data_IF_283082297370
#
_entry.id   IF_283082297370
#
_cell.length_a   1.000
_cell.length_b   1.000
_cell.length_c   1.000
_cell.angle_alpha   90.00
_cell.angle_beta   90.00
_cell.angle_gamma   90.00
#
_symmetry.space_group_name_H-M   'P 1'
#
loop_
_entity.id
_entity.type
_entity.pdbx_description
1 polymer ?
#
# COMPACT_ATOMS: atom_id res chain seq x y z
N UNK A 1 2.54 8.47 -40.40
CA UNK A 1 2.09 8.79 -38.89
C UNK A 1 0.58 9.88 -38.91
N UNK A 2 1.82 10.85 -39.02
CA UNK A 2 1.21 12.07 -38.58
C UNK A 2 -0.56 12.15 -39.44
N UNK A 3 -0.61 11.76 -40.65
CA UNK A 3 -1.59 11.72 -41.49
C UNK A 3 -2.80 11.07 -40.43
N UNK A 4 -2.51 10.38 -39.92
CA UNK A 4 -3.58 9.39 -38.96
C UNK A 4 -3.65 9.50 -37.68
N UNK A 5 -2.34 9.76 -37.18
CA UNK A 5 -2.76 10.40 -35.53
C UNK A 5 -2.73 12.23 -35.42
N UNK A 6 -2.38 13.00 -36.16
CA UNK A 6 -2.26 14.15 -35.93
C UNK A 6 -3.67 15.19 -35.48
N UNK A 7 -4.18 14.34 -35.87
CA UNK A 7 -5.76 14.70 -35.53
C UNK A 7 -6.02 14.60 -33.65
N UNK A 8 -5.29 13.98 -33.14
CA UNK A 8 -5.93 13.78 -31.88
C UNK A 8 -4.82 13.92 -30.58
N UNK A 9 -3.41 14.17 -31.24
CA UNK A 9 -1.91 14.37 -30.63
C UNK A 9 -0.85 15.37 -31.26
N UNK A 10 -0.11 16.19 -30.37
CA UNK A 10 0.81 16.47 -30.50
C UNK A 10 1.97 15.63 -30.49
N UNK A 11 2.79 16.12 -31.58
CA UNK A 11 4.24 15.75 -32.15
C UNK A 11 5.06 16.29 -30.87
N UNK A 12 5.62 15.95 -30.15
CA UNK A 12 6.73 16.04 -29.38
C UNK A 12 8.25 15.47 -29.27
N UNK A 13 9.20 15.81 -29.22
CA UNK A 13 10.70 15.36 -28.81
C UNK A 13 10.36 15.08 -27.25
N UNK A 14 10.59 13.51 -27.11
CA UNK A 14 10.85 12.93 -25.90
C UNK A 14 12.04 12.25 -25.37
N UNK A 15 12.56 12.04 -24.26
CA UNK A 15 13.92 11.35 -24.30
C UNK A 15 12.92 9.89 -23.46
N UNK A 16 13.99 8.88 -24.00
CA UNK A 16 13.03 7.44 -24.27
C UNK A 16 14.37 6.80 -23.54
N UNK A 17 14.20 6.26 -22.45
CA UNK A 17 15.16 5.28 -21.32
C UNK A 17 14.93 3.88 -22.73
N UNK A 18 16.15 3.41 -23.29
CA UNK A 18 16.51 2.03 -23.99
C UNK A 18 17.32 1.31 -23.18
N UNK A 19 17.81 -0.23 -23.44
CA UNK A 19 18.58 -0.34 -23.19
C UNK A 19 20.04 -0.03 -23.00
N UNK A 20 20.51 0.69 -24.23
CA UNK A 20 21.78 1.05 -24.74
C UNK A 20 21.51 2.75 -24.18
N UNK A 21 20.21 3.32 -23.23
CA UNK A 21 20.84 4.71 -22.68
C UNK A 21 19.85 5.83 -22.85
N UNK A 22 19.94 6.63 -23.03
CA UNK A 22 18.53 7.32 -23.41
C UNK A 22 18.69 8.56 -24.53
N UNK A 23 17.52 7.24 -25.33
CA UNK A 23 18.02 8.65 -26.46
C UNK A 23 16.65 9.18 -27.02
N UNK A 24 16.66 10.20 -27.57
CA UNK A 24 15.88 11.30 -27.88
C UNK A 24 14.65 10.84 -29.31
N UNK A 25 13.68 10.55 -28.90
CA UNK A 25 12.52 10.11 -29.52
C UNK A 25 11.65 10.91 -30.03
N UNK A 26 10.71 10.65 -31.05
CA UNK A 26 9.34 11.78 -31.21
C UNK A 26 8.11 10.86 -31.32
N UNK A 27 7.47 11.37 -30.25
CA UNK A 27 6.63 10.62 -29.40
C UNK A 27 4.88 11.31 -29.81
N UNK A 28 4.37 11.06 -30.15
CA UNK A 28 2.69 11.56 -30.14
C UNK A 28 1.97 11.30 -28.89
N UNK A 29 1.92 12.61 -28.35
CA UNK A 29 1.04 12.34 -26.85
C UNK A 29 -0.46 13.20 -27.17
N UNK A 30 -1.15 12.86 -26.43
CA UNK A 30 -2.60 13.00 -26.65
C UNK A 30 -2.72 14.67 -25.85
N UNK A 31 -3.64 15.09 -26.75
CA UNK A 31 -3.94 16.35 -26.22
C UNK A 31 -4.71 16.18 -25.58
N UNK A 32 -5.01 17.98 -24.32
CA UNK A 32 -5.71 17.80 -23.22
C UNK A 32 -7.68 18.05 -23.42
N UNK A 33 -7.71 17.72 -24.43
CA UNK A 33 -8.79 17.74 -25.44
C UNK A 33 -9.50 16.58 -26.14
N UNK A 34 -8.43 16.37 -26.36
CA UNK A 34 -8.83 14.57 -27.27
C UNK A 34 -9.36 13.53 -26.44
N UNK A 35 -8.18 13.80 -25.14
CA UNK A 35 -8.10 12.63 -24.17
C UNK A 35 -9.74 13.27 -23.24
N UNK A 36 -10.22 13.91 -23.16
CA UNK A 36 -11.42 14.39 -22.69
C UNK A 36 -12.64 13.76 -23.61
N UNK A 37 -12.72 14.05 -24.95
CA UNK A 37 -13.45 13.93 -26.12
C UNK A 37 -13.71 12.43 -25.80
N UNK A 38 -12.30 11.56 -25.98
CA UNK A 38 -12.35 9.88 -27.04
C UNK A 38 -12.55 9.10 -25.78
N UNK A 39 -11.47 9.89 -24.41
CA UNK A 39 -11.54 8.16 -23.19
C UNK A 39 -12.40 8.47 -22.55
N UNK A 40 -13.35 9.18 -22.39
CA UNK A 40 -14.32 9.64 -21.86
C UNK A 40 -14.19 10.06 -20.09
N UNK A 41 -14.72 10.93 -19.70
CA UNK A 41 -14.64 10.76 -17.81
C UNK A 41 -14.99 9.51 -17.17
N UNK A 42 -15.28 8.15 -17.73
CA UNK A 42 -15.75 6.88 -16.65
C UNK A 42 -14.73 6.50 -15.67
N UNK A 43 -13.32 6.59 -16.34
CA UNK A 43 -12.10 6.25 -15.33
C UNK A 43 -11.66 7.46 -14.73
N UNK A 44 -11.85 9.05 -15.06
CA UNK A 44 -11.27 9.99 -14.43
C UNK A 44 -12.30 9.89 -13.22
N UNK A 45 -13.67 9.93 -13.66
CA UNK A 45 -15.08 10.41 -12.61
C UNK A 45 -14.73 9.51 -11.27
N UNK A 46 -14.60 7.82 -11.86
CA UNK A 46 -14.35 7.43 -10.35
C UNK A 46 -13.03 7.73 -9.48
N UNK A 47 -11.88 7.17 -10.32
CA UNK A 47 -10.82 7.93 -9.68
C UNK A 47 -11.08 9.20 -8.64
N UNK A 48 -11.52 10.60 -9.61
CA UNK A 48 -11.77 11.97 -8.93
C UNK A 48 -12.26 11.78 -7.32
N UNK A 49 -13.67 10.73 -7.62
CA UNK A 49 -14.78 10.76 -6.84
C UNK A 49 -13.74 10.25 -5.69
N UNK A 50 -13.47 8.83 -5.70
CA UNK A 50 -12.48 8.34 -4.76
C UNK A 50 -11.53 9.18 -4.15
N UNK A 51 -10.72 9.93 -4.66
CA UNK A 51 -9.82 11.26 -4.31
C UNK A 51 -10.73 12.23 -3.62
N UNK A 52 -11.43 12.46 -3.81
CA UNK A 52 -12.38 13.50 -3.08
C UNK A 52 -12.67 13.02 -1.81
N UNK A 53 -13.20 11.70 -1.92
CA UNK A 53 -13.89 11.37 -0.53
C UNK A 53 -12.94 10.92 0.19
N UNK A 54 -11.68 10.50 0.00
CA UNK A 54 -10.11 9.76 0.84
C UNK A 54 -9.28 11.52 0.98
N UNK A 55 -10.01 12.62 0.56
CA UNK A 55 -9.56 14.51 0.94
C UNK A 55 -10.90 14.59 2.15
N UNK A 56 -12.13 14.30 1.89
CA UNK A 56 -13.26 14.69 3.21
C UNK A 56 -13.04 13.58 3.96
N UNK A 57 -12.25 12.69 4.01
CA UNK A 57 -11.72 11.65 5.21
C UNK A 57 -10.68 11.97 5.84
N UNK A 58 -10.05 12.66 4.86
CA UNK A 58 -8.38 13.10 5.79
C UNK A 58 -8.86 14.93 6.68
N UNK A 59 -9.88 15.61 5.82
CA UNK A 59 -10.15 16.38 6.48
C UNK A 59 -11.15 16.56 8.29
N UNK A 60 -11.72 15.17 7.96
CA UNK A 60 -12.52 14.44 9.16
C UNK A 60 -11.58 14.27 10.05
N UNK A 61 -10.39 13.29 9.81
CA UNK A 61 -9.44 12.68 10.93
C UNK A 61 -8.87 14.17 11.49
N UNK A 62 -8.44 15.48 10.70
CA UNK A 62 -8.12 16.48 10.98
C UNK A 62 -8.42 17.43 12.14
N UNK A 63 -10.14 16.98 11.70
CA UNK A 63 -11.18 17.90 12.64
C UNK A 63 -11.00 16.95 14.21
N UNK A 64 -10.72 15.60 13.93
CA UNK A 64 -11.44 14.92 15.29
C UNK A 64 -10.01 14.90 16.00
N UNK A 65 -8.42 14.57 15.22
CA UNK A 65 -7.66 14.23 15.59
C UNK A 65 -6.64 15.08 16.32
N UNK A 66 -6.67 15.80 17.09
CA UNK A 66 -5.78 17.15 17.89
C UNK A 66 -6.12 17.99 16.23
N UNK A 67 -7.12 18.71 16.84
CA UNK A 67 -7.45 19.84 15.82
C UNK A 67 -6.71 21.18 16.57
N UNK A 68 -6.16 21.47 15.24
CA UNK A 68 -5.60 23.37 15.34
C UNK A 68 -3.83 22.52 15.15
N UNK A 69 -3.57 21.41 15.91
CA UNK A 69 -2.19 21.13 15.96
C UNK A 69 -1.58 20.69 14.43
N UNK A 70 -0.28 20.94 14.46
CA UNK A 70 0.69 20.90 12.66
C UNK A 70 1.73 19.83 13.26
N UNK A 71 2.29 19.47 14.72
CA UNK A 71 3.05 18.86 15.32
C UNK A 71 3.43 17.97 14.40
N UNK A 72 4.72 16.93 14.22
CA UNK A 72 4.97 15.55 13.58
C UNK A 72 4.05 14.81 14.52
N UNK A 73 4.20 14.96 15.78
CA UNK A 73 3.48 13.90 16.47
C UNK A 73 1.92 13.62 16.75
N UNK A 74 1.59 15.09 16.12
CA UNK A 74 0.13 14.47 15.52
C UNK A 74 -0.29 14.07 14.58
N UNK A 75 0.72 14.61 13.51
CA UNK A 75 0.14 13.88 11.99
C UNK A 75 0.52 12.49 12.07
N UNK A 76 1.70 11.87 13.33
CA UNK A 76 1.82 10.22 12.94
C UNK A 76 0.06 10.07 13.95
N UNK A 77 0.07 10.51 14.92
CA UNK A 77 -1.54 9.78 15.38
C UNK A 77 -2.80 10.15 14.73
N UNK A 78 -2.56 11.00 13.99
CA UNK A 78 -3.97 11.22 12.64
C UNK A 78 -3.42 10.10 11.53
N UNK A 79 -2.45 9.66 11.24
CA UNK A 79 -2.05 8.48 10.24
C UNK A 79 -2.33 7.32 10.77
N UNK A 80 -1.89 7.34 12.13
CA UNK A 80 -2.64 6.17 13.02
C UNK A 80 -3.90 5.28 13.53
N UNK A 81 -4.51 6.97 13.13
CA UNK A 81 -6.09 7.00 13.21
C UNK A 81 -6.77 6.46 12.25
N UNK A 82 -6.42 6.60 10.99
CA UNK A 82 -6.56 6.24 10.14
C UNK A 82 -6.50 5.17 9.96
N UNK A 83 -5.36 4.25 9.75
CA UNK A 83 -4.99 3.35 9.91
C UNK A 83 -5.96 1.61 10.70
N UNK A 84 -6.01 2.63 11.97
CA UNK A 84 -7.28 1.94 12.59
C UNK A 84 -8.87 2.04 11.99
N UNK A 85 -9.34 3.09 11.17
CA UNK A 85 -10.26 3.09 10.41
C UNK A 85 -10.36 2.74 8.82
N UNK A 86 -9.44 2.23 8.61
CA UNK A 86 -9.16 1.78 7.10
C UNK A 86 -9.99 0.31 6.18
N UNK A 87 -11.00 -0.33 7.32
CA UNK A 87 -11.49 -1.27 6.68
C UNK A 87 -12.91 -0.39 6.79
N UNK A 88 -13.14 0.80 7.30
CA UNK A 88 -14.33 1.79 7.43
C UNK A 88 -14.05 2.59 6.40
N UNK A 89 -13.03 3.28 5.82
CA UNK A 89 -12.73 3.78 4.65
C UNK A 89 -12.50 3.02 3.65
N UNK A 90 -12.55 1.83 3.30
CA UNK A 90 -12.79 0.91 2.13
C UNK A 90 -13.87 0.31 2.18
N UNK A 91 -14.86 0.47 3.35
CA UNK A 91 -16.37 0.03 2.85
C UNK A 91 -17.04 1.29 2.53
N UNK A 92 -16.66 2.70 3.28
CA UNK A 92 -17.17 4.11 2.03
C UNK A 92 -16.76 4.37 0.94
N UNK A 93 -15.69 3.65 0.76
CA UNK A 93 -15.42 4.02 -1.12
C UNK A 93 -15.68 2.84 -2.07
N UNK A 94 -15.99 1.55 -1.68
CA UNK A 94 -16.87 0.48 -2.16
C UNK A 94 -17.94 1.16 -2.22
N UNK A 95 -19.14 1.33 -0.77
CA UNK A 95 -20.18 1.83 -1.06
C UNK A 95 -20.54 3.02 -1.85
N UNK A 96 -19.50 3.71 -2.14
CA UNK A 96 -19.42 4.66 -2.65
C UNK A 96 -19.49 4.82 -4.77
N UNK A 97 -18.87 3.37 -4.73
CA UNK A 97 -18.83 3.03 -6.52
C UNK A 97 -20.03 2.39 -6.72
N UNK A 98 -21.10 2.01 -5.65
CA UNK A 98 -22.22 1.05 -5.68
C UNK A 98 -23.61 1.98 -5.71
N UNK A 99 -23.28 3.26 -5.03
CA UNK A 99 -24.84 3.92 -4.62
C UNK A 99 -24.53 5.97 -5.04
N UNK A 100 -25.36 6.42 -5.01
CA UNK A 100 -24.98 7.95 -5.60
C UNK A 100 -24.02 8.65 -4.23
N UNK A 101 -23.71 9.60 -4.32
CA UNK A 101 -22.85 10.50 -3.44
C UNK A 101 -23.12 10.45 -2.19
N UNK A 102 -21.80 10.02 -1.41
CA UNK A 102 -22.05 9.84 0.08
C UNK A 102 -21.85 11.29 0.70
N UNK A 103 -23.16 11.46 1.55
CA UNK A 103 -23.36 12.44 2.52
C UNK A 103 -22.84 13.02 3.35
N UNK A 104 -22.08 14.31 3.62
CA UNK A 104 -21.11 14.11 4.72
C UNK A 104 -21.49 13.97 6.45
N UNK A 105 -22.87 14.00 6.07
CA UNK A 105 -23.73 13.62 7.85
C UNK A 105 -23.01 12.12 8.22
N UNK A 106 -23.38 11.18 6.61
CA UNK A 106 -23.20 9.60 6.78
C UNK A 106 -21.81 9.41 6.84
N UNK A 107 -20.83 10.53 6.22
CA UNK A 107 -19.04 10.29 6.45
C UNK A 107 -18.87 10.27 8.05
N UNK A 108 -19.45 11.16 9.02
CA UNK A 108 -19.19 11.86 10.23
C UNK A 108 -19.08 10.87 11.07
N UNK A 109 -20.87 9.91 10.50
CA UNK A 109 -21.22 9.34 11.32
C UNK A 109 -20.65 7.81 11.53
N UNK A 110 -20.18 7.62 10.29
CA UNK A 110 -19.47 6.27 10.11
C UNK A 110 -17.55 6.18 10.55
N UNK A 111 -17.12 7.46 10.55
CA UNK A 111 -15.79 7.96 11.03
C UNK A 111 -16.03 8.40 12.30
N UNK A 112 -16.88 8.59 12.87
CA UNK A 112 -16.99 8.62 14.48
C UNK A 112 -17.05 7.88 15.39
N UNK A 113 -17.16 6.30 14.57
CA UNK A 113 -16.88 5.15 15.78
C UNK A 113 -15.52 5.47 16.28
N UNK A 114 -15.55 4.67 18.15
CA UNK A 114 -14.20 4.64 18.69
C UNK A 114 -13.66 3.94 18.32
N UNK A 115 -12.37 4.20 19.22
CA UNK A 115 -11.17 3.83 17.98
C UNK A 115 -11.59 2.25 18.64
N UNK A 116 -10.93 1.11 18.10
CA UNK A 116 -10.37 0.04 18.43
C UNK A 116 -9.27 -0.30 19.74
N UNK A 117 -9.41 -0.80 20.92
CA UNK A 117 -7.98 -0.78 21.77
C UNK A 117 -8.18 -2.22 22.33
N UNK A 118 -7.08 -2.87 22.83
CA UNK A 118 -6.98 -3.40 23.27
C UNK A 118 -7.25 -4.14 24.87
N UNK A 119 -7.94 -2.99 24.90
CA UNK A 119 -7.79 -3.55 26.87
C UNK A 119 -9.00 -4.59 27.04
N UNK A 120 -10.13 -4.76 25.82
CA UNK A 120 -11.13 -6.30 26.08
C UNK A 120 -10.41 -6.95 26.29
N UNK A 121 -9.03 -7.34 25.61
CA UNK A 121 -8.41 -8.73 25.78
C UNK A 121 -8.36 -8.96 27.34
N UNK A 122 -7.95 -8.01 28.34
CA UNK A 122 -7.45 -8.23 29.49
C UNK A 122 -8.24 -9.04 30.18
N UNK A 123 -9.75 -8.94 30.03
CA UNK A 123 -10.69 -10.01 30.87
C UNK A 123 -10.87 -11.06 30.16
N UNK A 124 -10.33 -11.38 28.99
CA UNK A 124 -10.46 -13.25 28.48
C UNK A 124 -9.19 -13.88 28.83
N UNK A 125 -9.11 -14.86 29.76
CA UNK A 125 -8.15 -15.28 30.19
C UNK A 125 -7.42 -16.40 29.24
N UNK A 126 -8.29 -16.71 27.84
CA UNK A 126 -7.50 -17.24 26.87
C UNK A 126 -6.83 -16.52 25.97
N UNK A 127 -7.36 -14.91 25.56
CA UNK A 127 -6.84 -14.22 24.92
C UNK A 127 -5.53 -13.25 25.22
N UNK A 128 -5.80 -13.54 26.83
CA UNK A 128 -4.46 -12.56 27.60
C UNK A 128 -3.25 -13.06 26.98
N UNK A 129 -3.30 -14.82 26.86
CA UNK A 129 -1.32 -15.28 26.22
C UNK A 129 -1.11 -14.63 25.30
N UNK A 130 -1.72 -14.11 24.31
CA UNK A 130 -1.81 -14.11 23.09
C UNK A 130 -1.76 -12.44 22.24
N UNK A 131 -1.70 -11.60 23.67
CA UNK A 131 -1.64 -10.10 22.92
C UNK A 131 -0.29 -9.59 22.21
N UNK A 132 0.57 -10.17 23.11
CA UNK A 132 2.06 -9.57 22.50
C UNK A 132 2.10 -10.53 21.21
N UNK A 133 1.80 -11.26 20.54
CA UNK A 133 1.95 -12.30 19.21
C UNK A 133 0.47 -11.07 18.44
N UNK A 134 -0.45 -11.00 18.76
CA UNK A 134 -1.36 -9.86 18.42
C UNK A 134 -0.98 -8.79 18.01
N UNK A 135 -0.25 -7.86 19.01
CA UNK A 135 0.79 -6.63 18.75
C UNK A 135 1.97 -6.93 17.64
N UNK A 136 2.69 -7.88 17.45
CA UNK A 136 3.58 -8.20 16.55
C UNK A 136 2.63 -8.24 15.20
N UNK A 137 1.56 -9.19 15.35
CA UNK A 137 0.72 -9.07 14.18
C UNK A 137 0.50 -7.96 13.42
N UNK A 138 -0.06 -7.06 14.50
CA UNK A 138 -0.56 -5.76 14.09
C UNK A 138 0.90 -4.76 13.92
N UNK A 139 1.60 -5.05 14.13
CA UNK A 139 3.08 -4.10 13.87
C UNK A 139 3.36 -4.16 12.74
N UNK A 140 3.69 -5.60 12.37
CA UNK A 140 3.88 -6.03 11.05
C UNK A 140 3.28 -5.58 9.83
N UNK A 141 1.74 -5.74 9.85
CA UNK A 141 0.14 -5.35 9.32
C UNK A 141 0.72 -4.02 8.72
N UNK A 142 0.65 -2.99 10.20
CA UNK A 142 0.74 -1.45 10.07
C UNK A 142 1.88 -1.58 8.85
N UNK A 143 3.44 -1.78 9.01
CA UNK A 143 4.20 -1.68 8.16
C UNK A 143 4.14 -2.22 6.83
N UNK A 144 3.07 -3.48 6.57
CA UNK A 144 2.93 -3.38 5.54
C UNK A 144 2.04 -2.69 4.65
N UNK A 145 1.38 -1.87 5.21
CA UNK A 145 -0.07 -1.31 4.60
C UNK A 145 0.51 0.37 4.25
N UNK A 146 1.79 1.18 5.53
CA UNK A 146 2.39 1.96 5.17
C UNK A 146 3.35 1.82 3.92
N UNK A 147 4.06 0.70 3.86
CA UNK A 147 5.28 0.71 2.59
C UNK A 147 4.21 0.50 1.58
N UNK A 148 2.92 -0.36 1.10
CA UNK A 148 2.31 -0.29 0.27
C UNK A 148 1.80 0.98 -0.15
N UNK A 149 1.03 1.64 0.51
CA UNK A 149 0.90 3.18 0.38
C UNK A 149 1.59 4.01 0.02
N UNK A 150 2.53 4.32 0.34
CA UNK A 150 4.25 5.03 -0.25
C UNK A 150 4.46 4.43 -1.44
N UNK A 151 4.33 2.95 -1.75
CA UNK A 151 4.99 2.73 -3.04
C UNK A 151 4.19 2.81 -4.28
N UNK A 152 2.52 2.65 -3.21
CA UNK A 152 1.73 3.25 -4.71
C UNK A 152 1.46 4.53 -5.08
N UNK A 153 2.15 5.40 -4.59
CA UNK A 153 2.04 6.90 -4.05
C UNK A 153 3.07 7.29 -4.97
N UNK A 154 4.32 6.70 -4.77
CA UNK A 154 5.16 7.10 -5.73
C UNK A 154 5.57 6.61 -6.85
N UNK A 155 5.18 5.36 -7.07
CA UNK A 155 5.51 4.72 -8.59
C UNK A 155 4.01 4.32 -9.28
N UNK A 156 3.49 4.94 -8.75
CA UNK A 156 1.94 5.11 -9.37
C UNK A 156 2.31 4.33 -10.95
N UNK A 157 2.94 5.06 -11.76
CA UNK A 157 3.12 5.01 -13.29
C UNK A 157 3.34 3.92 -13.09
N UNK A 158 4.68 3.43 -12.90
CA UNK A 158 5.10 1.97 -13.00
C UNK A 158 4.42 0.98 -12.85
N UNK A 159 3.40 1.27 -11.05
CA UNK A 159 2.41 -0.29 -11.27
C UNK A 159 1.57 0.17 -12.07
N UNK A 160 0.92 0.76 -12.78
CA UNK A 160 -0.30 0.67 -13.55
C UNK A 160 0.52 0.48 -15.33
N UNK A 161 1.83 0.14 -15.43
CA UNK A 161 1.96 -0.21 -16.81
C UNK A 161 2.60 -1.78 -16.49
N UNK A 162 2.55 -1.97 -15.00
CA UNK A 162 2.89 -3.75 -14.64
C UNK A 162 1.64 -4.71 -14.51
N UNK A 163 0.39 -3.99 -14.53
CA UNK A 163 -0.54 -4.38 -14.51
C UNK A 163 -1.16 -5.47 -15.88
N UNK A 164 -1.75 -6.87 -15.22
CA UNK A 164 -1.72 -7.23 -15.83
C UNK A 164 -3.25 -7.59 -16.53
N UNK A 165 -4.23 -7.04 -15.32
CA UNK A 165 -5.71 -6.71 -15.48
C UNK A 165 -5.39 -5.96 -14.79
N UNK A 166 -7.30 -5.15 -14.83
CA UNK A 166 -7.92 -4.07 -14.47
C UNK A 166 -8.80 -4.74 -13.35
N UNK A 167 -9.31 -6.07 -13.30
CA UNK A 167 -10.09 -7.22 -12.84
C UNK A 167 -9.55 -7.75 -11.53
N UNK A 168 -7.89 -7.61 -11.33
CA UNK A 168 -7.31 -8.45 -10.44
C UNK A 168 -6.50 -7.59 -9.43
N UNK A 169 -7.05 -7.20 -8.33
CA UNK A 169 -6.74 -6.50 -7.04
C UNK A 169 -5.27 -5.61 -7.77
N UNK A 170 -5.68 -4.12 -7.33
CA UNK A 170 -4.91 -3.12 -7.93
C UNK A 170 -3.49 -2.60 -7.29
N UNK A 171 -3.22 -3.38 -6.08
CA UNK A 171 -2.22 -3.51 -5.12
C UNK A 171 -1.65 -4.87 -5.59
N UNK A 172 -1.88 -5.36 -5.97
CA UNK A 172 -0.95 -6.40 -5.83
C UNK A 172 0.52 -6.39 -6.00
N UNK A 173 1.23 -5.82 -7.47
CA UNK A 173 2.24 -5.88 -7.41
C UNK A 173 2.81 -4.73 -6.47
N UNK A 174 2.47 -3.53 -5.60
CA UNK A 174 3.04 -2.68 -4.62
C UNK A 174 2.99 -3.31 -3.79
N UNK A 175 1.86 -4.16 -2.91
CA UNK A 175 2.19 -4.98 -1.50
C UNK A 175 3.56 -6.33 -2.07
N UNK A 176 3.21 -6.83 -2.88
CA UNK A 176 4.51 -7.69 -3.18
C UNK A 176 5.92 -6.93 -3.00
N UNK A 177 6.20 -5.98 -3.94
CA UNK A 177 7.57 -5.00 -3.01
C UNK A 177 7.76 -4.73 -1.55
N UNK A 178 5.92 -4.08 -0.88
CA UNK A 178 6.43 -3.99 0.28
C UNK A 178 6.89 -5.61 1.34
N UNK A 179 6.50 -6.47 0.95
CA UNK A 179 6.46 -7.71 1.90
C UNK A 179 7.71 -7.70 1.61
N UNK A 180 8.08 -7.90 0.11
CA UNK A 180 10.16 -7.84 0.08
C UNK A 180 10.90 -7.26 0.90
N UNK A 181 10.14 -5.87 1.03
CA UNK A 181 10.94 -5.14 1.52
C UNK A 181 10.95 -5.40 3.15
N UNK A 182 10.11 -6.00 3.43
CA UNK A 182 9.71 -6.55 5.04
C UNK A 182 10.81 -7.78 5.88
N UNK A 183 10.74 -8.67 4.63
CA UNK A 183 11.30 -9.75 4.30
C UNK A 183 12.59 -9.90 4.23
N UNK A 184 13.19 -8.65 3.36
CA UNK A 184 14.55 -8.67 3.68
C UNK A 184 15.35 -7.91 4.77
N UNK A 185 14.21 -7.12 5.32
CA UNK A 185 15.08 -6.27 6.71
C UNK A 185 14.90 -7.09 7.74
N UNK A 186 15.55 -7.49 8.31
CA UNK A 186 15.94 -8.17 9.41
C UNK A 186 15.66 -6.67 10.75
N UNK A 187 15.63 -5.55 10.17
CA UNK A 187 14.70 -4.74 10.88
C UNK A 187 13.98 -4.79 11.43
N UNK A 188 13.03 -5.37 10.72
CA UNK A 188 11.36 -5.48 11.03
C UNK A 188 11.58 -6.10 12.79
N UNK A 189 12.12 -7.54 12.64
CA UNK A 189 11.93 -8.37 14.00
C UNK A 189 12.74 -6.78 15.33
N UNK A 190 13.55 -6.40 15.08
CA UNK A 190 14.59 -5.34 16.10
C UNK A 190 13.10 -4.04 16.44
N UNK A 191 12.23 -3.69 14.99
CA UNK A 191 11.35 -3.12 15.36
C UNK A 191 10.17 -3.05 16.40
N UNK A 192 10.02 -4.44 16.18
CA UNK A 192 8.79 -5.42 17.04
C UNK A 192 9.33 -5.37 18.59
N UNK A 193 10.55 -6.09 18.55
CA UNK A 193 11.35 -6.56 19.77
C UNK A 193 11.20 -5.01 20.74
N UNK A 194 11.80 -3.88 19.73
CA UNK A 194 11.70 -2.57 20.91
C UNK A 194 10.43 -2.10 21.01
N UNK A 195 9.43 -2.16 20.09
CA UNK A 195 8.16 -2.01 20.14
C UNK A 195 7.67 -2.62 21.70
N UNK A 196 7.56 -3.91 22.04
CA UNK A 196 7.38 -4.55 22.76
C UNK A 196 7.71 -4.47 24.18
N UNK A 197 9.43 -4.31 24.41
CA UNK A 197 10.08 -3.43 25.22
C UNK A 197 9.66 -2.38 25.84
N UNK A 198 9.90 -1.39 24.88
CA UNK A 198 9.74 0.37 25.16
C UNK A 198 8.19 0.05 25.09
N UNK A 199 7.06 -0.33 24.92
CA UNK A 199 5.66 0.01 25.07
C UNK A 199 4.98 -1.51 25.72
N UNK A 200 4.94 -2.00 27.24
CA UNK A 200 4.31 -2.90 27.77
C UNK A 200 2.67 -2.45 27.62
N UNK A 201 1.78 -3.39 27.00
CA UNK A 201 0.30 -3.34 26.75
C UNK A 201 -0.34 -2.66 28.06
N UNK A 202 0.39 -3.31 29.17
CA UNK A 202 -0.72 -2.82 30.33
C UNK A 202 -0.64 -1.57 30.70
N UNK A 203 0.39 -0.76 30.05
CA UNK A 203 0.20 0.67 30.01
C UNK A 203 -0.20 1.37 28.87
N UNK A 204 -0.01 0.81 27.44
CA UNK A 204 -0.45 1.68 25.97
C UNK A 204 -1.19 0.65 25.44
N UNK A 205 -2.32 1.42 24.72
CA UNK A 205 -3.42 1.02 24.27
C UNK A 205 -2.85 0.50 22.49
N UNK A 206 -3.43 0.23 21.64
CA UNK A 206 -3.61 -0.27 19.79
C UNK A 206 -3.23 0.70 19.48
N UNK A 207 -3.56 1.53 19.60
CA UNK A 207 -3.14 3.36 19.19
C UNK A 207 -1.93 3.67 19.31
N UNK A 208 -1.33 3.32 19.91
CA UNK A 208 0.16 3.44 20.42
C UNK A 208 1.40 2.89 19.22
N UNK A 209 1.19 1.33 19.29
CA UNK A 209 1.68 0.13 18.56
C UNK A 209 1.20 0.72 17.55
N UNK A 210 0.25 0.82 16.56
CA UNK A 210 0.11 1.56 15.78
C UNK A 210 1.02 3.13 14.75
N UNK A 211 0.27 3.88 16.17
CA UNK A 211 1.60 4.91 15.84
C UNK A 211 3.03 4.85 15.70
N UNK A 212 3.48 4.01 16.66
CA UNK A 212 4.67 3.65 16.34
C UNK A 212 5.16 3.07 15.17
N UNK A 213 4.65 1.78 14.24
CA UNK A 213 4.82 1.39 13.09
C UNK A 213 4.96 2.22 12.54
N UNK A 214 3.47 3.59 12.04
CA UNK A 214 3.51 4.58 11.16
C UNK A 214 5.33 5.19 11.22
N UNK A 215 5.55 5.37 11.96
CA UNK A 215 6.61 6.39 12.00
C UNK A 215 7.80 5.18 12.06
N UNK A 216 7.96 4.15 12.69
CA UNK A 216 9.18 2.69 11.94
C UNK A 216 9.28 2.60 10.56
N UNK A 217 7.84 2.99 9.56
CA UNK A 217 7.90 2.55 8.50
C UNK A 217 8.19 3.74 7.50
N UNK A 218 8.12 4.94 8.27
CA UNK A 218 9.18 6.09 7.51
C UNK A 218 9.92 6.06 7.63
N UNK A 219 10.92 4.97 8.60
CA UNK A 219 12.28 5.15 8.76
C UNK A 219 12.80 4.00 7.90
N UNK A 220 11.82 2.94 7.47
CA UNK A 220 12.36 1.82 6.77
C UNK A 220 11.96 2.24 5.40
N UNK A 221 11.22 2.80 4.83
CA UNK A 221 11.14 2.78 3.32
C UNK A 221 12.01 3.52 2.80
N UNK A 222 12.85 3.06 2.02
CA UNK A 222 13.75 3.23 1.42
C UNK A 222 13.44 3.27 -0.23
N UNK A 223 13.24 4.26 -1.20
CA UNK A 223 12.60 4.32 -2.00
C UNK A 223 13.65 3.85 -3.23
N UNK A 224 14.96 3.68 -2.82
CA UNK A 224 16.11 2.79 -3.92
C UNK A 224 15.60 1.33 -3.97
N UNK A 225 15.12 0.88 -2.94
CA UNK A 225 15.32 -0.33 -2.59
C UNK A 225 13.95 -1.11 -3.35
N UNK A 226 12.54 -0.16 -2.76
CA UNK A 226 11.72 -0.19 -3.50
C UNK A 226 11.43 -0.35 -4.75
N UNK A 227 12.23 0.62 -5.75
CA UNK A 227 12.51 0.70 -6.97
C UNK A 227 13.40 -0.54 -7.66
N UNK A 228 14.47 -0.96 -6.95
CA UNK A 228 15.15 -2.36 -7.47
C UNK A 228 14.60 -3.72 -7.20
N UNK A 229 13.24 -3.67 -5.94
CA UNK A 229 12.56 -4.65 -6.15
C UNK A 229 11.60 -4.36 -7.15
N UNK A 230 10.92 -3.29 -7.70
CA UNK A 230 10.10 -2.75 -8.87
C UNK A 230 10.86 -3.57 -10.42
N UNK A 231 11.89 -3.16 -10.05
CA UNK A 231 12.75 -3.21 -11.38
C UNK A 231 13.16 -4.93 -12.05
N UNK A 232 13.06 -5.38 -10.24
CA UNK A 232 13.42 -6.83 -10.70
C UNK A 232 11.96 -7.89 -10.99
N UNK A 233 11.12 -7.23 -10.40
CA UNK A 233 9.59 -7.74 -10.66
C UNK A 233 9.45 -8.19 -12.21
N UNK A 234 9.82 -6.76 -12.88
CA UNK A 234 9.21 -5.98 -13.69
C UNK A 234 10.13 -7.12 -15.47
N UNK A 235 11.42 -7.59 -14.82
CA UNK A 235 12.28 -8.33 -15.69
C UNK A 235 11.71 -9.62 -15.54
N UNK A 236 11.33 -10.00 -14.36
CA UNK A 236 10.91 -11.52 -14.61
C UNK A 236 9.15 -11.87 -14.80
N UNK A 237 8.89 -10.43 -14.80
CA UNK A 237 7.20 -10.64 -15.26
C UNK A 237 6.91 -11.18 -16.23
N UNK A 238 5.85 -12.47 -16.52
CA UNK A 238 5.21 -13.30 -17.49
C UNK A 238 3.91 -12.90 -17.38
N UNK A 239 3.54 -12.71 -18.74
CA UNK A 239 2.25 -12.67 -19.22
C UNK A 239 1.80 -14.04 -18.99
N UNK A 240 0.28 -14.25 -17.66
CA UNK A 240 -0.20 -15.45 -18.26
C UNK A 240 -2.05 -15.33 -18.07
N UNK A 241 -2.70 -16.29 -19.20
CA UNK A 241 -3.85 -15.89 -18.64
C UNK A 241 -4.34 -16.60 -17.79
N UNK A 242 -3.96 -17.20 -16.68
CA UNK A 242 -4.29 -17.56 -15.19
C UNK A 242 -3.44 -16.41 -14.32
N UNK A 243 -4.18 -15.73 -13.65
CA UNK A 243 -3.44 -15.06 -12.45
C UNK A 243 -3.37 -15.98 -11.65
N UNK A 244 -1.97 -16.28 -11.13
CA UNK A 244 -1.80 -16.97 -9.80
C UNK A 244 -1.85 -15.96 -8.77
N UNK A 245 -2.55 -16.75 -7.98
CA UNK A 245 -2.68 -16.04 -6.38
C UNK A 245 -1.43 -16.20 -6.45
N UNK A 246 -0.70 -15.30 -5.82
CA UNK A 246 0.79 -15.58 -5.01
C UNK A 246 -0.30 -15.37 -3.88
N UNK A 247 -0.07 -16.29 -3.37
CA UNK A 247 0.02 -16.50 -1.47
C UNK A 247 0.86 -15.74 -0.72
N UNK A 248 0.26 -14.46 -0.28
CA UNK A 248 0.72 -13.62 0.36
C UNK A 248 0.91 -13.76 2.03
N UNK A 249 2.01 -14.97 2.53
CA UNK A 249 1.93 -15.31 3.49
C UNK A 249 2.98 -14.22 4.25
N UNK A 250 2.28 -13.39 5.40
CA UNK A 250 3.21 -13.20 6.48
C UNK A 250 3.86 -14.43 7.39
N UNK A 251 4.05 -15.48 6.91
CA UNK A 251 4.70 -16.36 6.99
C UNK A 251 6.20 -16.73 7.09
N UNK A 252 7.11 -17.02 7.87
CA UNK A 252 8.47 -16.89 8.18
C UNK A 252 9.42 -17.70 7.06
N UNK A 253 8.25 -18.77 6.35
CA UNK A 253 9.01 -19.69 5.39
C UNK A 253 9.08 -19.39 3.97
N UNK A 254 7.79 -18.45 3.78
CA UNK A 254 7.85 -17.86 1.84
C UNK A 254 9.36 -17.33 1.65
N UNK A 255 9.90 -16.25 2.63
CA UNK A 255 11.12 -16.06 2.46
C UNK A 255 12.31 -16.80 2.98
N UNK A 256 12.39 -17.70 3.22
CA UNK A 256 13.41 -19.35 3.32
C UNK A 256 13.10 -19.55 1.91
N UNK A 257 12.19 -19.75 0.87
CA UNK A 257 12.15 -20.95 -0.13
C UNK A 257 12.51 -19.94 -1.36
N UNK A 258 13.19 -18.53 -0.92
CA UNK A 258 13.49 -17.62 -2.10
C UNK A 258 15.01 -17.48 -2.21
N UNK A 259 15.85 -17.13 -2.79
CA UNK A 259 17.08 -16.57 -3.19
C UNK A 259 17.52 -15.35 -2.80
N UNK A 260 18.06 -14.86 -1.31
CA UNK A 260 19.33 -15.76 -1.39
C UNK A 260 19.40 -16.81 -0.22
N UNK A 261 17.78 -16.30 0.57
CA UNK A 261 17.70 -16.75 1.79
C UNK A 261 17.54 -18.62 1.97
N UNK A 262 17.41 -18.99 0.61
CA UNK A 262 17.59 -20.17 0.61
C UNK A 262 18.75 -20.92 0.90
N UNK A 263 19.62 -20.21 0.06
CA UNK A 263 20.86 -20.58 0.08
C UNK A 263 22.06 -20.50 1.58
N UNK A 264 20.93 -19.56 2.06
CA UNK A 264 21.63 -19.21 3.86
C UNK A 264 21.09 -19.94 4.69
N UNK A 265 19.75 -19.92 4.79
CA UNK A 265 18.96 -20.72 5.81
C UNK A 265 18.66 -22.27 5.48
N UNK A 266 19.07 -22.81 4.26
CA UNK A 266 18.73 -24.44 4.06
C UNK A 266 17.16 -24.82 4.36
N UNK A 267 16.22 -23.70 4.68
CA UNK A 267 15.07 -24.65 5.07
C UNK A 267 14.55 -24.76 3.46
N UNK A 268 13.65 -25.92 3.65
CA UNK A 268 13.44 -26.39 1.84
C UNK A 268 12.03 -26.81 2.59
N UNK A 269 10.99 -26.57 1.35
CA UNK A 269 9.33 -26.51 1.20
C UNK A 269 9.25 -26.77 0.23
N UNK A 270 9.46 -28.58 0.15
CA UNK A 270 8.65 -29.38 -1.16
C UNK A 270 7.28 -29.22 -1.52
N UNK A 271 6.82 -27.53 -0.91
CA UNK A 271 5.74 -27.52 -2.11
C UNK A 271 5.82 -26.74 -2.74
N UNK A 272 6.26 -25.63 -2.43
CA UNK A 272 6.76 -24.40 -2.78
C UNK A 272 7.98 -23.64 -3.55
N UNK A 273 8.68 -24.54 -3.96
CA UNK A 273 10.38 -24.53 -4.40
C UNK A 273 10.75 -23.83 -5.79
N UNK A 274 9.07 -23.48 -6.29
CA UNK A 274 9.18 -23.18 -7.91
C UNK A 274 8.37 -22.13 -8.32
N UNK A 275 7.85 -21.29 -7.33
CA UNK A 275 7.20 -19.96 -8.04
C UNK A 275 8.33 -19.35 -8.27
N UNK A 276 8.16 -19.43 -9.83
CA UNK A 276 8.63 -18.11 -10.43
C UNK A 276 7.52 -17.11 -10.28
N UNK A 277 7.76 -15.52 -10.22
CA UNK A 277 7.00 -14.42 -10.17
C UNK A 277 6.71 -14.42 -11.47
N UNK A 278 5.17 -14.78 -11.76
CA UNK A 278 4.40 -14.68 -12.84
C UNK A 278 3.89 -13.41 -12.97
#
# INVERSE_FOLDING_TARGET
INRYEGKRYDRESVRVNTANGLVEAQAYLATRESMKKYFGDRFHVNLIHELWLRKRIEQFIKKRTRPGEETADAELERRADRELLATTERDLVISHYHSDAVSDYYLEHELDRPRPSIKYLYSDPNAKSFIENYLELVVKQVLLNQLDDKILSRYRFELEHMRSSERYFKRSVSILVALQMINAAGAVEMIIDEALEAMPYQKHDLIDYVKYAVQAADSLFDSRVARSHLERIRANFQPGLIPLGTEIELSNLGPAAVEPQMSIQKKFDPIYDSFKYF
#
